data_IF_617144848708
#
_entry.id   IF_617144848708
#
_cell.length_a   1.000
_cell.length_b   1.000
_cell.length_c   1.000
_cell.angle_alpha   90.00
_cell.angle_beta   90.00
_cell.angle_gamma   90.00
#
_symmetry.space_group_name_H-M   'P 1'
#
loop_
_entity.id
_entity.type
_entity.pdbx_description
1 polymer ?
#
# COMPACT_ATOMS: atom_id res chain seq x y z
N UNK A 1 -51.73 28.81 32.46
CA UNK A 1 -50.61 27.62 33.15
C UNK A 1 -51.18 27.14 34.02
N UNK A 2 -51.39 25.44 32.48
CA UNK A 2 -52.68 24.31 33.58
C UNK A 2 -51.44 23.37 34.00
N UNK A 3 -51.08 23.48 34.94
CA UNK A 3 -50.90 22.34 36.12
C UNK A 3 -51.04 20.98 35.61
N UNK A 4 -49.96 20.29 35.11
CA UNK A 4 -50.24 18.73 34.91
C UNK A 4 -50.17 18.03 36.22
N UNK A 5 -51.43 17.32 36.42
CA UNK A 5 -51.31 16.78 37.74
C UNK A 5 -49.84 15.69 37.81
N UNK A 6 -48.86 15.45 39.44
CA UNK A 6 -47.72 14.89 39.72
C UNK A 6 -48.15 12.78 39.64
N UNK A 7 -49.28 13.27 38.75
CA UNK A 7 -49.70 11.23 38.80
C UNK A 7 -49.14 10.84 37.44
N UNK A 8 -49.19 11.65 36.14
CA UNK A 8 -48.95 11.49 34.81
C UNK A 8 -47.48 11.51 34.98
N UNK A 9 -46.58 12.27 35.88
CA UNK A 9 -44.89 12.28 35.85
C UNK A 9 -44.43 10.82 36.07
N UNK A 10 -45.26 10.12 36.95
CA UNK A 10 -44.62 8.99 36.92
C UNK A 10 -44.96 7.88 36.16
N UNK A 11 -46.20 7.89 35.33
CA UNK A 11 -46.66 7.36 34.32
C UNK A 11 -45.27 7.34 33.08
N UNK A 12 -45.40 8.67 32.95
CA UNK A 12 -44.18 8.98 32.07
C UNK A 12 -42.57 8.37 32.18
N UNK A 13 -42.29 8.37 33.60
CA UNK A 13 -40.99 7.75 33.77
C UNK A 13 -40.88 6.38 33.76
N UNK A 14 -42.45 5.62 33.96
CA UNK A 14 -42.56 4.31 34.01
C UNK A 14 -42.34 3.61 32.35
N UNK A 15 -42.91 4.44 31.70
CA UNK A 15 -43.05 4.65 30.13
C UNK A 15 -41.58 4.56 29.41
N UNK A 16 -41.18 5.63 29.57
CA UNK A 16 -39.52 5.87 29.07
C UNK A 16 -38.33 4.63 29.89
N UNK A 17 -38.78 3.95 30.95
CA UNK A 17 -37.71 3.29 31.32
C UNK A 17 -37.76 1.95 31.03
N UNK A 18 -39.29 1.58 30.54
CA UNK A 18 -39.72 0.02 30.12
C UNK A 18 -39.38 0.62 28.70
N UNK A 19 -39.46 1.55 27.97
CA UNK A 19 -38.56 1.48 26.64
C UNK A 19 -37.15 1.73 26.16
N UNK A 20 -36.10 1.86 27.27
CA UNK A 20 -35.07 1.79 27.76
C UNK A 20 -34.81 0.66 27.96
N UNK A 21 -35.22 -0.09 28.88
CA UNK A 21 -35.05 -2.05 29.04
C UNK A 21 -35.69 -2.82 27.95
N UNK A 22 -36.30 -2.42 27.14
CA UNK A 22 -36.84 -3.07 26.06
C UNK A 22 -35.73 -2.58 24.83
N UNK A 23 -35.31 -1.41 24.46
CA UNK A 23 -33.76 -1.14 23.70
C UNK A 23 -32.61 -2.09 24.02
N UNK A 24 -32.50 -2.25 25.85
CA UNK A 24 -31.06 -2.74 26.00
C UNK A 24 -31.80 -4.30 26.18
N UNK A 25 -33.07 -4.75 25.67
CA UNK A 25 -33.26 -6.60 25.78
C UNK A 25 -32.92 -6.74 23.86
N UNK A 26 -32.94 -5.54 22.75
CA UNK A 26 -32.91 -5.70 21.63
C UNK A 26 -31.10 -5.14 21.63
N UNK A 27 -30.86 -4.59 21.87
CA UNK A 27 -29.10 -4.66 21.80
C UNK A 27 -28.62 -6.01 22.69
N UNK A 28 -29.00 -6.22 23.87
CA UNK A 28 -28.52 -7.53 23.93
C UNK A 28 -28.50 -8.91 23.53
N UNK A 29 -30.00 -8.47 22.79
CA UNK A 29 -29.98 -9.99 21.90
C UNK A 29 -29.76 -9.87 20.46
N UNK A 30 -28.78 -9.23 19.82
CA UNK A 30 -28.37 -8.83 18.85
C UNK A 30 -26.91 -8.69 18.98
N UNK A 31 -26.43 -9.38 20.54
CA UNK A 31 -24.74 -9.93 20.35
C UNK A 31 -24.41 -11.27 20.37
N UNK A 32 -26.26 -12.07 19.82
CA UNK A 32 -25.76 -13.63 19.29
C UNK A 32 -24.99 -13.22 17.47
N UNK A 33 -23.53 -13.59 17.78
CA UNK A 33 -23.04 -14.31 15.93
C UNK A 33 -23.71 -14.34 15.32
N UNK A 34 -23.90 -13.36 14.23
CA UNK A 34 -24.23 -13.14 13.30
C UNK A 34 -22.67 -14.38 12.30
N UNK A 35 -23.70 -15.48 12.37
CA UNK A 35 -23.21 -16.61 11.48
C UNK A 35 -23.38 -16.19 10.10
N UNK A 36 -21.76 -15.75 9.68
CA UNK A 36 -21.46 -15.92 8.38
C UNK A 36 -21.99 -17.07 7.92
N UNK A 37 -22.86 -16.60 6.64
CA UNK A 37 -23.35 -17.96 5.65
C UNK A 37 -22.19 -17.97 4.83
N UNK A 38 -21.19 -19.03 5.73
CA UNK A 38 -20.17 -19.31 4.28
C UNK A 38 -21.14 -20.15 3.05
N UNK A 39 -21.22 -19.34 1.89
CA UNK A 39 -21.66 -19.62 0.73
C UNK A 39 -20.34 -20.66 0.17
N UNK A 40 -19.52 -21.25 0.99
CA UNK A 40 -18.29 -22.08 0.33
C UNK A 40 -19.18 -22.98 -0.94
N UNK A 41 -19.24 -22.43 -2.10
CA UNK A 41 -19.49 -23.49 -3.25
C UNK A 41 -17.98 -23.55 -3.86
N UNK A 42 -17.91 -24.88 -3.09
CA UNK A 42 -16.56 -26.07 -3.34
C UNK A 42 -16.72 -26.65 -4.60
N UNK A 43 -16.47 -26.88 -5.49
CA UNK A 43 -16.37 -27.74 -5.79
C UNK A 43 -15.93 -29.40 -5.49
N UNK A 44 -16.60 -30.14 -5.57
CA UNK A 44 -16.08 -31.56 -4.86
C UNK A 44 -14.55 -31.67 -5.07
N UNK A 45 -13.87 -31.78 -4.44
CA UNK A 45 -12.58 -32.30 -4.75
C UNK A 45 -12.52 -34.04 -4.20
N UNK A 46 -13.16 -34.60 -4.62
CA UNK A 46 -13.36 -36.24 -5.06
C UNK A 46 -13.62 -36.82 -6.03
N UNK A 47 -13.04 -36.50 -6.97
CA UNK A 47 -12.75 -37.24 -8.19
C UNK A 47 -11.93 -37.50 -8.86
N UNK A 48 -10.59 -37.18 -8.28
CA UNK A 48 -9.42 -38.06 -8.96
C UNK A 48 -8.08 -38.66 -7.67
N UNK A 49 -8.63 -39.44 -7.50
CA UNK A 49 -7.84 -40.58 -7.17
C UNK A 49 -8.55 -42.03 -7.91
N UNK A 50 -7.48 -42.63 -8.35
CA UNK A 50 -7.68 -44.20 -9.00
C UNK A 50 -8.19 -44.10 -10.42
N UNK A 51 -7.76 -43.73 -11.31
CA UNK A 51 -8.34 -44.71 -12.95
C UNK A 51 -7.04 -44.64 -13.74
N UNK A 52 -5.83 -45.17 -12.96
CA UNK A 52 -4.93 -46.10 -14.26
C UNK A 52 -5.69 -46.60 -15.35
N UNK A 53 -5.58 -45.80 -16.18
CA UNK A 53 -5.91 -46.77 -17.94
C UNK A 53 -5.31 -45.81 -18.55
N UNK A 54 -4.22 -46.45 -19.43
CA UNK A 54 -3.86 -46.42 -21.00
C UNK A 54 -4.73 -46.51 -21.95
N UNK A 55 -5.43 -44.98 -22.26
CA UNK A 55 -6.05 -44.66 -23.71
C UNK A 55 -5.04 -44.10 -24.69
N UNK A 56 -4.38 -44.51 -25.24
CA UNK A 56 -3.72 -44.35 -26.81
C UNK A 56 -4.80 -44.19 -27.61
N UNK A 57 -5.08 -42.78 -28.07
CA UNK A 57 -5.97 -41.94 -29.20
C UNK A 57 -4.74 -41.31 -30.16
N UNK A 58 -5.08 -42.15 -31.05
CA UNK A 58 -4.23 -41.70 -32.31
C UNK A 58 -4.44 -40.44 -32.45
N UNK A 59 -3.26 -39.83 -33.30
CA UNK A 59 -3.06 -38.47 -33.56
C UNK A 59 -4.30 -37.95 -35.23
N UNK A 60 -5.07 -37.07 -34.90
CA UNK A 60 -5.56 -36.42 -35.82
C UNK A 60 -6.08 -34.62 -35.14
N UNK A 61 -5.35 -33.84 -35.59
CA UNK A 61 -6.01 -32.38 -34.93
C UNK A 61 -5.02 -31.91 -34.79
N UNK A 62 -4.77 -30.20 -35.81
CA UNK A 62 -4.45 -29.27 -35.66
C UNK A 62 -4.17 -28.75 -33.60
N UNK A 63 -2.91 -29.13 -34.01
CA UNK A 63 -2.02 -28.13 -32.47
C UNK A 63 -2.11 -26.79 -32.61
N UNK A 64 -2.91 -25.88 -32.02
CA UNK A 64 -3.13 -24.51 -31.19
C UNK A 64 -2.14 -24.58 -30.38
N UNK A 65 -0.76 -23.65 -31.22
CA UNK A 65 0.71 -22.93 -30.71
C UNK A 65 0.12 -22.56 -30.12
N UNK A 66 0.09 -22.80 -28.71
CA UNK A 66 0.10 -21.87 -27.66
C UNK A 66 1.23 -21.57 -27.28
N UNK A 67 1.18 -20.07 -27.95
CA UNK A 67 2.92 -19.46 -28.22
C UNK A 67 3.61 -19.30 -26.93
N UNK A 68 4.86 -19.55 -26.95
CA UNK A 68 5.55 -19.19 -26.11
C UNK A 68 5.67 -17.94 -25.14
N UNK A 69 6.22 -18.30 -23.41
CA UNK A 69 5.58 -17.46 -22.83
C UNK A 69 6.97 -16.33 -22.86
N UNK A 70 6.72 -15.36 -24.08
CA UNK A 70 6.99 -14.00 -23.63
C UNK A 70 6.71 -13.06 -22.38
N UNK A 71 7.14 -13.06 -21.83
CA UNK A 71 6.97 -11.74 -21.37
C UNK A 71 6.20 -10.43 -21.56
N UNK A 72 4.87 -10.74 -21.04
CA UNK A 72 4.95 -9.64 -22.03
C UNK A 72 4.78 -7.76 -21.45
N UNK A 73 5.42 -6.76 -22.01
CA UNK A 73 5.68 -5.66 -21.30
C UNK A 73 4.92 -4.98 -21.59
N UNK A 74 4.74 -4.47 -19.88
CA UNK A 74 3.14 -3.74 -20.08
C UNK A 74 3.39 -2.48 -20.73
N UNK A 75 2.42 -1.60 -21.80
CA UNK A 75 2.73 -0.50 -21.89
C UNK A 75 1.76 0.64 -21.41
N UNK A 76 2.61 1.98 -21.18
CA UNK A 76 2.06 2.48 -20.34
C UNK A 76 2.22 3.81 -21.04
N UNK A 77 1.21 4.66 -20.95
CA UNK A 77 0.65 6.07 -21.26
C UNK A 77 0.47 6.97 -20.41
N UNK A 78 1.58 7.75 -20.16
CA UNK A 78 2.22 8.64 -19.47
C UNK A 78 1.45 10.13 -19.83
N UNK A 79 0.82 10.40 -18.71
CA UNK A 79 0.46 12.15 -19.24
C UNK A 79 1.14 13.06 -19.36
N UNK A 80 1.28 13.96 -20.21
CA UNK A 80 1.93 14.98 -20.16
C UNK A 80 1.20 16.46 -18.97
N UNK A 81 1.33 15.86 -18.22
CA UNK A 81 1.29 17.16 -17.03
C UNK A 81 1.55 18.67 -17.29
N UNK A 82 1.35 19.31 -16.44
CA UNK A 82 2.18 20.24 -16.41
C UNK A 82 3.24 20.18 -15.33
N UNK A 83 4.26 20.87 -14.98
CA UNK A 83 5.42 20.53 -14.68
C UNK A 83 4.95 21.12 -12.89
N UNK A 84 4.17 22.25 -12.75
CA UNK A 84 3.53 22.39 -11.09
C UNK A 84 3.53 21.01 -10.30
N UNK A 85 2.35 19.71 -11.65
CA UNK A 85 2.45 18.63 -10.94
C UNK A 85 3.37 16.94 -11.11
N UNK A 86 4.43 17.74 -11.06
CA UNK A 86 5.76 17.05 -10.62
C UNK A 86 7.04 17.54 -10.51
N UNK A 87 8.15 17.20 -11.54
CA UNK A 87 9.55 18.53 -11.57
C UNK A 87 9.12 19.23 -10.89
N UNK A 88 8.60 20.49 -11.78
CA UNK A 88 8.13 21.83 -11.01
C UNK A 88 8.52 22.32 -9.47
N UNK A 89 7.11 20.78 -8.95
CA UNK A 89 7.34 20.46 -7.02
C UNK A 89 8.70 20.60 -6.34
N UNK A 90 9.86 20.36 -7.23
CA UNK A 90 11.27 20.39 -6.44
C UNK A 90 12.35 21.12 -7.24
N UNK A 91 11.64 22.28 -7.70
CA UNK A 91 12.62 23.61 -8.48
C UNK A 91 13.13 23.35 -10.12
N UNK A 92 12.92 21.93 -10.27
CA UNK A 92 13.12 21.80 -11.71
C UNK A 92 12.35 23.05 -13.01
N UNK A 93 13.35 23.51 -13.47
CA UNK A 93 12.61 24.31 -15.10
C UNK A 93 12.48 24.00 -15.92
N UNK A 94 11.43 23.62 -16.41
CA UNK A 94 11.21 23.30 -17.99
C UNK A 94 11.91 24.15 -19.10
N UNK A 95 12.68 23.40 -19.98
CA UNK A 95 13.39 24.12 -21.19
C UNK A 95 12.10 23.63 -22.27
N UNK A 96 11.99 25.14 -22.82
CA UNK A 96 11.12 25.74 -23.80
C UNK A 96 10.00 24.93 -23.41
N UNK A 97 9.32 24.30 -24.59
CA UNK A 97 7.80 23.58 -24.40
C UNK A 97 7.92 22.07 -23.56
N UNK A 98 9.16 21.69 -23.45
CA UNK A 98 9.08 20.51 -22.59
C UNK A 98 8.40 20.17 -21.45
N UNK A 99 7.43 19.27 -20.80
CA UNK A 99 7.11 19.25 -19.73
C UNK A 99 8.07 18.39 -19.00
N UNK A 100 9.20 17.63 -19.75
CA UNK A 100 10.00 16.55 -19.17
C UNK A 100 11.48 17.22 -19.01
N UNK A 101 12.10 16.25 -17.66
CA UNK A 101 13.61 16.51 -17.84
C UNK A 101 14.20 15.65 -18.57
N UNK A 102 15.13 16.17 -19.84
CA UNK A 102 16.20 14.81 -20.44
C UNK A 102 17.09 14.59 -19.67
N UNK A 103 16.77 13.39 -19.05
CA UNK A 103 18.14 12.37 -18.47
C UNK A 103 18.53 11.97 -18.90
N UNK A 104 19.32 12.91 -19.90
CA UNK A 104 20.30 12.42 -20.96
C UNK A 104 21.45 13.67 -20.15
N UNK A 105 21.01 14.79 -20.01
CA UNK A 105 21.83 15.99 -19.27
C UNK A 105 22.17 15.77 -18.05
N UNK A 106 20.98 14.75 -16.98
CA UNK A 106 21.20 15.01 -15.77
C UNK A 106 20.55 14.16 -15.24
N UNK A 107 20.10 13.40 -14.16
CA UNK A 107 19.27 13.30 -12.92
C UNK A 107 18.02 14.11 -12.09
N UNK A 108 17.21 14.41 -12.24
CA UNK A 108 16.23 15.21 -11.63
C UNK A 108 16.59 15.40 -10.13
N UNK A 109 16.89 16.23 -9.40
CA UNK A 109 17.20 15.86 -7.61
C UNK A 109 15.82 15.78 -7.11
N UNK A 110 15.68 14.66 -6.07
CA UNK A 110 14.40 14.78 -4.99
C UNK A 110 14.96 14.74 -3.96
N UNK A 111 14.05 16.11 -3.01
CA UNK A 111 14.29 16.26 -2.02
C UNK A 111 14.71 14.77 -0.89
N UNK A 112 15.92 15.03 -0.15
CA UNK A 112 16.00 14.11 0.36
C UNK A 112 15.49 14.31 1.66
N UNK A 113 16.19 13.21 2.80
CA UNK A 113 15.49 13.10 4.28
C UNK A 113 14.43 12.21 4.22
N UNK A 114 13.09 13.08 5.08
CA UNK A 114 11.46 12.05 4.64
C UNK A 114 10.94 12.37 3.84
N UNK A 115 11.46 13.10 2.60
CA UNK A 115 10.34 12.75 1.72
C UNK A 115 10.80 11.90 0.72
N UNK A 116 12.04 11.38 0.94
CA UNK A 116 12.39 9.72 0.17
C UNK A 116 11.23 8.52 0.59
N UNK A 117 10.92 8.80 2.02
CA UNK A 117 10.20 7.59 2.30
C UNK A 117 8.70 7.18 1.06
N UNK A 118 8.82 8.61 0.69
CA UNK A 118 7.12 8.15 0.09
C UNK A 118 7.18 9.12 -1.91
N UNK A 119 8.78 8.64 -1.90
CA UNK A 119 9.23 9.19 -3.75
C UNK A 119 8.50 8.15 -4.72
N UNK A 120 8.12 7.20 -4.64
CA UNK A 120 7.43 6.38 -5.38
C UNK A 120 7.21 7.05 -6.83
N UNK A 121 6.17 7.92 -6.53
CA UNK A 121 5.99 9.01 -7.90
C UNK A 121 7.54 9.32 -8.67
N UNK A 122 8.08 9.90 -8.26
CA UNK A 122 9.56 10.14 -8.95
C UNK A 122 10.66 8.84 -9.31
N UNK A 123 10.82 7.69 -8.42
CA UNK A 123 11.26 6.87 -9.27
C UNK A 123 9.84 6.00 -10.71
N UNK A 124 8.66 5.95 -10.51
CA UNK A 124 8.22 5.27 -11.22
C UNK A 124 8.13 5.73 -12.80
N UNK A 125 8.48 7.28 -12.44
CA UNK A 125 8.27 8.85 -13.70
C UNK A 125 9.54 8.53 -14.01
N UNK A 126 10.71 8.37 -13.76
CA UNK A 126 11.91 8.39 -13.69
C UNK A 126 11.89 7.38 -14.58
N UNK A 127 11.61 5.93 -14.06
CA UNK A 127 11.51 4.57 -15.28
C UNK A 127 10.95 4.64 -16.36
N UNK A 128 9.62 5.43 -16.39
CA UNK A 128 9.25 5.50 -17.82
C UNK A 128 9.80 6.56 -18.52
N UNK A 129 10.25 7.25 -18.16
CA UNK A 129 11.29 8.29 -19.43
C UNK A 129 12.37 7.90 -19.84
N UNK A 130 13.33 6.71 -18.70
CA UNK A 130 13.99 6.48 -18.86
C UNK A 130 13.69 5.04 -20.17
N UNK A 131 12.75 4.63 -20.85
CA UNK A 131 12.02 3.71 -21.32
C UNK A 131 12.30 3.65 -22.22
N UNK A 132 12.09 5.04 -22.68
CA UNK A 132 11.89 5.71 -24.34
C UNK A 132 13.47 5.67 -24.85
N UNK A 133 14.85 5.28 -24.18
CA UNK A 133 16.07 5.58 -24.44
C UNK A 133 17.01 3.88 -24.47
N UNK A 134 15.99 3.33 -24.29
CA UNK A 134 16.51 1.78 -23.95
C UNK A 134 16.01 0.59 -25.01
N UNK A 135 17.19 0.58 -25.60
CA UNK A 135 17.31 -0.62 -26.89
C UNK A 135 17.11 -2.06 -26.17
N UNK A 136 17.51 -2.37 -25.04
CA UNK A 136 17.45 -3.51 -23.88
C UNK A 136 16.29 -3.30 -22.99
N UNK A 137 15.19 -4.40 -23.86
CA UNK A 137 13.51 -4.49 -23.36
C UNK A 137 14.26 -5.91 -22.20
N UNK A 138 14.91 -6.68 -22.47
CA UNK A 138 15.18 -8.11 -22.26
C UNK A 138 13.99 -8.37 -20.70
N UNK A 139 14.78 -7.88 -19.92
CA UNK A 139 14.65 -8.04 -18.57
C UNK A 139 12.91 -6.85 -17.94
N UNK A 140 13.39 -5.83 -18.82
CA UNK A 140 12.25 -4.71 -18.58
C UNK A 140 11.10 -4.93 -18.18
N UNK A 141 9.99 -4.41 -17.40
CA UNK A 141 8.35 -4.73 -17.12
C UNK A 141 7.47 -3.98 -17.99
N UNK A 142 8.05 -2.69 -18.17
CA UNK A 142 7.45 -1.59 -18.65
C UNK A 142 8.11 -1.03 -19.36
N UNK A 143 7.23 -0.63 -20.84
CA UNK A 143 8.04 0.70 -21.75
C UNK A 143 6.73 2.12 -21.72
N UNK A 144 7.23 2.63 -21.76
CA UNK A 144 5.88 4.29 -21.64
C UNK A 144 5.70 3.81 -23.62
N UNK A 145 4.70 4.47 -24.10
CA UNK A 145 4.26 4.78 -25.14
C UNK A 145 3.70 5.74 -25.27
N UNK A 146 3.49 6.57 -26.30
CA UNK A 146 3.30 7.98 -26.59
C UNK A 146 1.94 7.77 -27.26
N UNK A 147 1.13 7.02 -27.25
CA UNK A 147 -0.37 6.59 -28.13
C UNK A 147 -1.05 6.12 -27.14
N UNK A 148 -2.22 6.81 -26.46
CA UNK A 148 -3.13 6.33 -25.37
C UNK A 148 -4.02 5.55 -26.13
N UNK A 149 -3.94 4.54 -27.23
CA UNK A 149 -4.92 3.92 -27.98
C UNK A 149 -3.98 2.39 -27.69
N UNK A 150 -2.51 2.59 -27.69
CA UNK A 150 -1.70 1.79 -27.43
C UNK A 150 -1.17 1.15 -26.20
N UNK A 151 -1.54 1.71 -24.98
CA UNK A 151 -1.05 1.26 -24.09
C UNK A 151 -2.36 0.41 -23.00
N UNK A 152 -2.30 -0.22 -22.43
CA UNK A 152 -2.46 -1.34 -21.52
C UNK A 152 -2.90 -0.49 -20.05
N UNK A 153 -2.30 0.80 -19.47
CA UNK A 153 -2.85 1.42 -18.45
C UNK A 153 -2.48 2.72 -18.98
N UNK A 154 -2.90 3.68 -18.08
CA UNK A 154 -2.63 4.84 -18.08
C UNK A 154 -1.97 5.56 -16.99
N UNK A 155 -0.33 6.14 -16.52
CA UNK A 155 -0.03 6.83 -15.63
C UNK A 155 -0.03 8.48 -15.50
N UNK A 156 -0.72 8.76 -14.17
CA UNK A 156 -0.99 9.90 -13.64
C UNK A 156 0.27 10.39 -13.00
N UNK A 157 1.35 11.36 -13.42
CA UNK A 157 2.69 11.58 -12.76
C UNK A 157 2.54 12.76 -12.00
N UNK A 158 1.75 12.84 -10.90
CA UNK A 158 1.21 13.68 -10.04
C UNK A 158 2.17 13.22 -8.72
N UNK A 159 3.23 14.43 -8.55
CA UNK A 159 3.61 13.81 -6.87
C UNK A 159 3.05 14.75 -5.60
N UNK A 160 1.95 13.91 -5.41
CA UNK A 160 1.09 14.27 -4.70
C UNK A 160 1.69 14.24 -3.16
N UNK A 161 2.98 13.42 -2.90
CA UNK A 161 3.93 13.35 -1.38
C UNK A 161 4.72 14.83 -1.46
N UNK A 162 5.30 15.07 -2.27
CA UNK A 162 5.77 16.47 -2.25
C UNK A 162 4.51 17.55 -1.97
N UNK A 163 3.70 17.66 -3.09
CA UNK A 163 2.82 18.71 -3.10
C UNK A 163 2.02 18.80 -1.60
N UNK A 164 1.69 17.39 -0.76
CA UNK A 164 1.53 17.76 0.42
C UNK A 164 2.05 18.11 1.61
N UNK A 165 3.42 17.36 1.88
CA UNK A 165 4.45 17.91 2.45
C UNK A 165 4.81 19.45 2.64
N UNK A 166 4.88 20.29 0.98
CA UNK A 166 5.49 21.51 1.13
C UNK A 166 4.43 22.63 1.46
N UNK A 167 2.96 22.28 1.02
CA UNK A 167 2.31 23.06 0.93
C UNK A 167 1.04 23.24 1.88
N UNK A 168 0.75 21.62 2.56
CA UNK A 168 -0.71 21.98 3.40
C UNK A 168 -0.22 22.29 5.08
N UNK A 169 0.88 22.22 5.44
CA UNK A 169 1.43 22.87 6.61
C UNK A 169 1.70 24.62 6.62
N UNK A 170 2.21 24.79 5.71
CA UNK A 170 2.46 26.54 5.35
C UNK A 170 1.83 27.56 5.64
N UNK A 171 0.54 27.06 5.36
CA UNK A 171 -0.75 27.99 4.81
C UNK A 171 -2.06 28.12 6.21
N UNK A 172 -1.58 28.67 7.06
CA UNK A 172 -2.64 28.52 8.40
C UNK A 172 -3.27 29.74 8.35
N UNK A 173 -4.69 29.71 7.81
CA UNK A 173 -4.90 31.15 7.92
C UNK A 173 -5.61 31.33 6.36
N UNK A 174 -5.33 30.62 5.32
CA UNK A 174 -6.26 30.50 3.93
C UNK A 174 -7.27 30.01 3.52
N UNK A 175 -8.13 30.32 3.32
CA UNK A 175 -9.66 29.52 2.67
C UNK A 175 -8.83 28.28 1.88
N UNK A 176 -8.21 28.03 1.34
CA UNK A 176 -8.25 26.46 0.82
C UNK A 176 -5.78 27.07 -0.18
N UNK A 177 -5.24 26.09 0.45
CA UNK A 177 -3.69 26.07 0.63
C UNK A 177 -3.66 25.25 -0.89
N UNK A 178 -2.35 25.90 -1.40
CA UNK A 178 -2.36 25.38 -2.80
C UNK A 178 -1.93 23.40 -3.55
N UNK A 179 -1.63 22.66 -2.22
CA UNK A 179 -1.64 21.58 -2.39
C UNK A 179 -3.59 21.23 -2.78
N UNK A 180 -4.39 21.64 -1.98
CA UNK A 180 -6.19 21.25 -2.26
C UNK A 180 -6.61 21.90 -3.77
N UNK A 181 -5.65 22.86 -4.11
CA UNK A 181 -5.86 24.03 -5.32
C UNK A 181 -5.34 22.86 -6.15
N UNK A 182 -4.21 21.89 -6.31
CA UNK A 182 -3.54 21.22 -7.33
C UNK A 182 -4.44 19.79 -7.62
N UNK A 183 -5.08 19.25 -6.32
CA UNK A 183 -5.87 18.42 -6.09
C UNK A 183 -7.23 18.60 -7.16
N UNK A 184 -7.56 19.61 -7.03
CA UNK A 184 -8.75 20.08 -7.95
C UNK A 184 -8.62 20.57 -9.43
N UNK A 185 -7.59 21.26 -9.49
CA UNK A 185 -7.08 21.14 -10.96
C UNK A 185 -6.66 19.57 -11.25
N UNK A 186 -6.12 18.48 -11.13
CA UNK A 186 -6.27 17.50 -11.65
C UNK A 186 -7.08 16.65 -11.42
N UNK A 187 -8.17 16.74 -10.70
CA UNK A 187 -9.24 15.96 -11.04
C UNK A 187 -9.83 16.69 -12.17
N UNK A 188 -10.30 17.91 -12.30
CA UNK A 188 -10.82 18.79 -13.29
C UNK A 188 -9.94 18.29 -15.03
N UNK A 189 -8.88 18.48 -14.93
CA UNK A 189 -7.76 18.04 -15.46
C UNK A 189 -8.46 16.36 -16.66
N UNK A 190 -7.75 15.56 -15.22
CA UNK A 190 -8.56 13.99 -15.91
C UNK A 190 -9.41 13.56 -16.08
N UNK A 191 -10.58 14.31 -15.59
CA UNK A 191 -12.06 14.20 -16.09
C UNK A 191 -12.40 14.71 -17.06
N UNK A 192 -11.97 15.59 -17.81
CA UNK A 192 -11.97 16.03 -19.23
C UNK A 192 -11.54 15.35 -20.10
N UNK A 193 -10.41 14.55 -19.72
CA UNK A 193 -9.61 14.04 -20.95
C UNK A 193 -10.78 12.49 -21.60
N UNK A 194 -10.33 12.58 -22.79
CA UNK A 194 -11.11 11.57 -23.63
C UNK A 194 -10.76 9.68 -23.33
N UNK A 195 -9.52 9.72 -22.75
CA UNK A 195 -8.91 8.07 -22.30
C UNK A 195 -10.01 8.14 -20.40
N UNK A 196 -9.91 9.39 -19.77
CA UNK A 196 -10.85 9.38 -18.40
C UNK A 196 -12.35 8.63 -18.79
N UNK A 197 -12.76 9.42 -19.98
CA UNK A 197 -14.42 9.41 -20.27
C UNK A 197 -14.45 7.86 -20.47
N UNK A 198 -13.59 7.21 -21.61
CA UNK A 198 -13.80 6.13 -22.04
C UNK A 198 -13.29 4.67 -21.48
N UNK A 199 -13.12 4.49 -20.06
CA UNK A 199 -12.80 3.78 -19.45
C UNK A 199 -12.98 3.92 -17.74
N UNK A 200 -14.04 5.14 -17.53
CA UNK A 200 -13.94 5.96 -16.45
C UNK A 200 -13.37 5.76 -14.94
N UNK A 201 -12.06 6.12 -15.86
CA UNK A 201 -10.71 6.41 -14.86
C UNK A 201 -10.38 4.97 -14.66
N UNK A 202 -10.58 3.28 -15.17
CA UNK A 202 -10.03 2.44 -14.18
C UNK A 202 -8.98 1.95 -15.19
N UNK A 203 -8.33 1.98 -16.06
CA UNK A 203 -7.21 2.28 -16.52
C UNK A 203 -6.08 3.43 -16.12
N UNK A 204 -6.48 4.00 -15.41
CA UNK A 204 -5.82 5.05 -14.57
C UNK A 204 -4.69 4.50 -13.51
N UNK A 205 -3.67 4.88 -13.47
CA UNK A 205 -2.64 4.51 -11.83
C UNK A 205 -2.64 5.93 -11.70
N UNK A 206 -3.38 6.30 -10.02
CA UNK A 206 -3.10 7.04 -9.17
C UNK A 206 -2.19 7.22 -7.94
N UNK A 207 -1.18 7.92 -7.97
CA UNK A 207 -0.24 7.54 -6.61
C UNK A 207 -0.70 8.70 -5.32
N UNK A 208 -1.09 7.22 -4.55
CA UNK A 208 -1.43 8.29 -3.33
C UNK A 208 -0.54 7.55 -2.04
N UNK A 209 0.66 7.61 -2.58
CA UNK A 209 1.46 6.49 -1.37
C UNK A 209 2.01 7.35 -0.25
N UNK A 210 1.65 8.59 0.18
CA UNK A 210 1.99 9.36 1.48
C UNK A 210 0.11 8.90 2.22
N UNK A 211 0.13 8.17 3.29
CA UNK A 211 -1.48 8.63 3.34
C UNK A 211 -2.18 9.71 3.72
N UNK A 212 -1.86 11.07 3.85
CA UNK A 212 -2.06 12.58 3.81
C UNK A 212 -2.10 13.32 2.49
N UNK A 213 -1.77 12.22 1.49
CA UNK A 213 -1.77 13.13 0.10
C UNK A 213 -3.66 12.82 -0.48
N UNK A 214 -3.35 13.50 -1.87
CA UNK A 214 -5.28 13.58 -2.53
C UNK A 214 -6.07 13.27 -1.41
N UNK A 215 -5.96 13.93 -0.26
CA UNK A 215 -7.09 13.57 0.55
C UNK A 215 -8.35 14.61 0.15
N UNK A 216 -8.68 15.22 -0.99
CA UNK A 216 -9.64 16.15 -1.61
C UNK A 216 -9.87 15.24 -3.06
N UNK A 217 -9.13 14.74 -3.63
CA UNK A 217 -9.10 14.05 -5.18
C UNK A 217 -9.44 12.62 -5.19
N UNK A 218 -9.09 11.84 -4.12
CA UNK A 218 -8.57 10.42 -3.85
C UNK A 218 -10.71 10.06 -4.10
N UNK A 219 -11.70 10.40 -3.14
CA UNK A 219 -12.87 10.45 -3.44
C UNK A 219 -13.44 10.37 -5.01
N UNK A 220 -12.62 11.14 -5.71
CA UNK A 220 -13.35 11.48 -6.77
C UNK A 220 -12.85 11.04 -7.99
N UNK A 221 -11.36 10.43 -7.82
CA UNK A 221 -10.73 9.41 -8.99
C UNK A 221 -10.72 8.10 -8.24
N UNK A 222 -11.36 7.76 -7.22
CA UNK A 222 -11.45 6.05 -7.06
C UNK A 222 -12.21 4.89 -7.81
N UNK A 223 -12.05 4.95 -8.77
CA UNK A 223 -12.51 4.06 -10.19
C UNK A 223 -10.80 3.90 -10.45
N UNK A 224 -9.66 4.81 -10.25
CA UNK A 224 -8.39 4.75 -10.39
C UNK A 224 -7.46 3.06 -9.95
N UNK A 225 -7.14 2.50 -10.59
CA UNK A 225 -6.24 1.88 -9.85
C UNK A 225 -4.98 3.01 -8.82
N UNK A 226 -4.72 2.95 -7.49
CA UNK A 226 -3.89 3.49 -6.47
C UNK A 226 -2.87 2.38 -6.37
N UNK A 227 -1.97 3.25 -6.35
CA UNK A 227 -0.27 2.52 -5.73
C UNK A 227 -0.49 3.48 -4.09
N UNK A 228 -0.40 2.84 -3.09
CA UNK A 228 -0.56 3.01 -1.46
C UNK A 228 0.27 2.21 -0.82
N UNK A 229 0.62 3.35 0.39
CA UNK A 229 1.61 2.39 1.46
C UNK A 229 0.81 1.27 2.24
N UNK A 230 -0.72 1.17 2.17
CA UNK A 230 -1.34 0.82 2.86
C UNK A 230 -2.80 1.32 2.52
N UNK A 231 -3.87 0.29 3.35
CA UNK A 231 -5.24 0.45 3.15
C UNK A 231 -5.80 1.08 4.62
N UNK A 232 -5.26 1.76 5.57
CA UNK A 232 -5.87 1.90 6.98
C UNK A 232 -6.38 3.24 7.21
N UNK A 233 -5.90 4.02 6.03
CA UNK A 233 -7.16 5.20 5.93
C UNK A 233 -8.01 5.40 4.53
N UNK A 234 -8.61 4.01 4.22
CA UNK A 234 -9.26 4.31 2.87
C UNK A 234 -9.92 2.98 3.56
N UNK A 235 -11.54 3.42 3.28
CA UNK A 235 -12.68 2.42 3.06
C UNK A 235 -12.36 1.56 2.10
N UNK A 236 -12.79 0.03 2.00
CA UNK A 236 -12.91 -0.80 1.17
C UNK A 236 -12.98 -0.38 -0.34
N UNK A 237 -14.63 0.37 -0.13
CA UNK A 237 -15.02 1.07 -1.21
C UNK A 237 -14.08 1.82 -2.06
N UNK A 238 -13.06 2.52 -1.72
CA UNK A 238 -12.48 3.69 -1.86
C UNK A 238 -10.85 2.52 -2.29
N UNK A 239 -10.41 2.10 -1.32
CA UNK A 239 -9.58 1.11 -1.87
C UNK A 239 -9.20 -0.20 -1.31
N UNK A 240 -8.84 -1.52 -2.43
CA UNK A 240 -8.66 -3.19 -1.71
C UNK A 240 -7.95 -3.63 -2.83
N UNK A 241 -7.58 -4.64 -2.40
CA UNK A 241 -7.28 -5.67 -3.00
C UNK A 241 -7.14 -5.93 -4.56
N UNK A 242 -8.55 -5.47 -4.72
CA UNK A 242 -8.72 -6.17 -6.00
C UNK A 242 -8.18 -5.38 -7.04
N UNK A 243 -7.95 -4.13 -6.85
CA UNK A 243 -7.74 -2.95 -7.76
C UNK A 243 -6.45 -2.15 -7.57
N UNK A 244 -5.92 -1.86 -6.35
CA UNK A 244 -4.80 -1.30 -5.97
C UNK A 244 -3.71 -2.12 -5.69
N UNK A 245 -2.80 -1.38 -5.85
CA UNK A 245 -1.07 -1.97 -5.24
C UNK A 245 -0.78 -1.44 -4.05
N UNK A 246 -0.13 -2.20 -3.35
CA UNK A 246 0.81 -1.92 -2.27
C UNK A 246 2.19 -1.69 -2.69
N UNK A 247 2.69 -0.48 -2.59
CA UNK A 247 4.42 -0.44 -2.90
C UNK A 247 4.61 -0.03 -1.42
N UNK A 248 6.38 -0.50 -1.46
CA UNK A 248 7.25 -0.84 -0.55
C UNK A 248 7.15 1.05 -0.19
N UNK A 249 7.67 1.51 1.02
CA UNK A 249 8.10 2.67 1.56
C UNK A 249 10.13 2.54 0.88
N UNK A 250 10.03 3.82 0.56
CA UNK A 250 11.86 3.66 0.02
C UNK A 250 12.22 3.98 1.76
N UNK A 251 13.20 2.87 2.38
CA UNK A 251 13.95 2.71 3.31
C UNK A 251 15.04 4.10 3.55
N UNK A 252 15.25 4.79 4.31
CA UNK A 252 16.07 5.57 5.18
C UNK A 252 17.28 5.49 5.27
N UNK A 253 17.59 4.12 6.35
CA UNK A 253 18.76 3.63 6.00
C UNK A 253 19.57 2.89 5.31
N UNK A 254 21.00 3.37 5.31
CA UNK A 254 21.62 2.35 3.85
C UNK A 254 21.12 1.06 4.13
N UNK A 255 21.66 0.31 2.80
CA UNK A 255 21.37 -0.93 2.55
C UNK A 255 22.49 -1.49 3.08
N UNK A 256 22.46 -2.61 3.62
CA UNK A 256 23.74 -3.16 4.55
C UNK A 256 24.25 -4.17 3.44
N UNK A 257 25.44 -4.28 2.59
CA UNK A 257 26.09 -4.57 1.87
C UNK A 257 27.00 -5.35 2.29
N UNK A 258 27.19 -6.51 1.76
CA UNK A 258 28.25 -8.22 2.26
C UNK A 258 27.64 -8.53 4.05
N UNK A 259 27.10 -8.03 4.05
CA UNK A 259 26.81 -8.86 5.70
C UNK A 259 26.65 -9.62 5.88
N UNK A 260 28.01 -10.36 6.85
CA UNK A 260 28.61 -11.60 7.02
C UNK A 260 28.13 -12.06 8.73
N UNK A 261 27.46 -11.07 8.82
CA UNK A 261 26.74 -11.38 10.02
C UNK A 261 26.49 -13.37 10.68
N UNK A 262 26.25 -13.14 11.85
CA UNK A 262 25.96 -14.57 12.17
C UNK A 262 24.77 -14.07 13.87
N UNK A 263 24.22 -15.06 14.05
CA UNK A 263 23.17 -15.17 15.32
C UNK A 263 23.91 -14.38 16.76
N UNK A 264 25.08 -14.68 16.95
CA UNK A 264 25.66 -14.66 17.98
C UNK A 264 26.91 -13.19 18.26
N UNK A 265 26.88 -12.86 16.31
CA UNK A 265 27.86 -11.25 16.22
C UNK A 265 26.58 -9.97 16.69
N UNK A 266 25.11 -10.66 16.66
CA UNK A 266 24.46 -9.27 17.01
C UNK A 266 23.49 -9.50 18.45
N UNK A 267 24.35 -8.89 19.29
CA UNK A 267 24.23 -9.16 20.45
C UNK A 267 22.98 -8.79 21.31
N UNK A 268 22.10 -7.58 20.29
CA UNK A 268 20.30 -7.23 20.97
C UNK A 268 19.39 -8.35 20.72
N UNK A 269 18.71 -9.05 21.33
CA UNK A 269 17.29 -9.30 20.56
C UNK A 269 16.25 -8.96 20.11
N UNK A 270 15.61 -7.96 20.50
CA UNK A 270 15.06 -6.90 20.25
C UNK A 270 15.43 -5.68 20.11
N UNK A 271 14.91 -5.10 18.88
CA UNK A 271 15.23 -3.45 18.67
C UNK A 271 14.20 -2.97 17.87
N UNK A 272 13.81 -2.07 18.93
CA UNK A 272 12.55 -0.55 18.41
C UNK A 272 13.27 0.94 18.56
N UNK A 273 13.18 1.66 17.48
CA UNK A 273 13.83 3.43 17.84
C UNK A 273 12.93 3.72 16.74
N UNK A 274 11.73 5.11 17.25
CA UNK A 274 11.20 5.43 16.79
C UNK A 274 9.94 6.33 17.81
N UNK A 275 8.98 7.05 17.54
CA UNK A 275 7.84 7.72 18.01
C UNK A 275 7.18 6.78 18.96
N UNK A 276 6.96 6.40 20.12
CA UNK A 276 5.98 5.48 21.40
C UNK A 276 4.94 6.14 21.53
N UNK A 277 4.51 6.82 21.04
CA UNK A 277 3.39 7.51 21.92
C UNK A 277 2.63 7.90 20.36
N UNK A 278 1.72 7.14 20.15
CA UNK A 278 0.94 7.47 18.73
C UNK A 278 -0.33 7.13 19.11
N UNK A 279 -1.15 7.31 17.78
CA UNK A 279 -2.48 7.28 17.93
C UNK A 279 -3.31 5.76 17.08
N UNK A 280 -4.25 5.80 17.05
CA UNK A 280 -5.08 4.81 16.38
C UNK A 280 -4.58 3.24 16.82
N UNK A 281 -4.33 2.24 15.29
CA UNK A 281 -3.28 0.98 15.44
C UNK A 281 -1.80 1.07 16.61
N UNK A 282 -1.47 2.59 16.07
CA UNK A 282 0.11 2.86 17.32
C UNK A 282 0.10 2.94 18.89
N UNK A 283 -1.30 3.01 19.29
CA UNK A 283 -1.39 2.98 20.51
C UNK A 283 -0.79 2.16 21.19
N UNK A 284 -0.80 0.81 20.78
CA UNK A 284 0.08 -0.45 21.04
C UNK A 284 1.64 -0.06 21.34
N UNK A 285 2.15 0.28 21.01
CA UNK A 285 3.37 1.21 21.21
C UNK A 285 3.70 1.52 22.39
N UNK A 286 3.10 2.15 23.12
CA UNK A 286 3.44 2.60 24.48
C UNK A 286 3.23 1.06 25.31
N UNK A 287 1.89 0.30 25.30
CA UNK A 287 2.08 -0.35 25.99
C UNK A 287 3.05 -1.48 26.24
N UNK A 288 3.60 -2.05 24.91
CA UNK A 288 4.96 -2.65 24.68
C UNK A 288 5.83 -1.73 25.49
N UNK A 289 5.93 -0.76 25.37
CA UNK A 289 7.26 -0.27 25.77
C UNK A 289 7.47 -0.34 27.48
N UNK A 290 6.10 0.07 27.88
CA UNK A 290 5.84 0.14 29.64
C UNK A 290 6.30 -1.51 29.64
N UNK A 291 5.91 -2.82 29.07
CA UNK A 291 6.23 -3.71 29.03
C UNK A 291 7.55 -4.55 29.13
N UNK A 292 8.18 -4.12 27.83
CA UNK A 292 9.69 -4.52 28.07
C UNK A 292 10.73 -3.57 27.92
N UNK A 293 10.79 -2.08 27.89
CA UNK A 293 11.57 -1.25 28.10
C UNK A 293 12.98 -1.50 29.11
N UNK A 294 12.68 -2.46 29.88
CA UNK A 294 13.44 -3.00 31.44
C UNK A 294 14.46 -4.29 31.09
N UNK A 295 14.11 -4.71 29.73
CA UNK A 295 14.39 -5.97 29.31
C UNK A 295 16.20 -6.11 29.29
N UNK A 296 16.96 -6.51 29.06
CA UNK A 296 18.28 -6.25 29.37
C UNK A 296 18.88 -6.74 28.03
N UNK A 297 18.08 -7.60 26.71
CA UNK A 297 18.18 -7.97 25.78
C UNK A 297 17.73 -7.02 24.51
N UNK A 298 16.32 -6.12 25.27
CA UNK A 298 15.98 -4.93 24.39
C UNK A 298 16.54 -4.07 24.44
N UNK A 299 16.41 -2.97 23.25
CA UNK A 299 17.04 -1.52 23.32
C UNK A 299 15.14 -1.26 22.61
N UNK A 300 14.77 -0.64 23.07
CA UNK A 300 13.31 0.25 22.88
C UNK A 300 13.14 1.82 23.10
N UNK A 301 13.60 2.46 21.81
CA UNK A 301 13.07 4.18 22.62
C UNK A 301 12.75 4.78 21.69
N UNK A 302 12.73 6.13 22.00
CA UNK A 302 12.20 6.99 21.48
C UNK A 302 13.62 7.14 19.97
N UNK A 303 12.95 7.39 19.11
CA UNK A 303 14.08 7.99 17.73
C UNK A 303 13.26 9.26 17.11
N UNK A 304 14.64 9.73 16.49
CA UNK A 304 14.54 11.15 16.03
C UNK A 304 14.96 10.84 14.48
N UNK A 305 15.15 11.91 13.48
CA UNK A 305 15.57 11.91 12.40
C UNK A 305 16.79 12.92 12.65
N UNK A 306 16.66 13.80 13.46
CA UNK A 306 17.32 14.84 13.99
C UNK A 306 19.16 14.44 14.28
N UNK A 307 20.17 14.97 14.10
CA UNK A 307 21.12 15.11 15.08
C UNK A 307 22.40 13.31 15.17
N UNK A 308 21.97 12.66 13.74
CA UNK A 308 22.46 11.45 13.64
C UNK A 308 21.58 10.44 14.21
N UNK A 309 20.23 10.47 14.47
CA UNK A 309 19.14 9.54 14.95
C UNK A 309 19.04 8.05 13.92
N UNK A 310 18.89 8.54 12.25
CA UNK A 310 19.61 7.50 10.88
C UNK A 310 20.37 6.73 11.35
N UNK A 311 21.61 7.11 11.88
CA UNK A 311 22.82 6.78 11.72
C UNK A 311 22.60 5.34 13.27
N UNK A 312 22.16 6.14 14.69
CA UNK A 312 22.27 5.14 15.34
C UNK A 312 21.05 4.27 14.83
N UNK A 313 20.05 4.79 14.20
CA UNK A 313 18.82 3.46 14.16
C UNK A 313 19.28 2.53 12.91
N UNK A 314 20.66 3.31 12.48
CA UNK A 314 21.29 1.87 11.04
C UNK A 314 22.08 1.47 11.93
N UNK A 315 22.72 1.71 13.00
CA UNK A 315 23.99 0.56 13.64
C UNK A 315 23.00 0.04 14.92
N UNK A 316 22.29 0.37 15.44
CA UNK A 316 21.32 -0.12 15.86
C UNK A 316 20.51 -1.77 15.56
N UNK A 317 19.63 -1.40 14.32
CA UNK A 317 19.50 -2.60 13.58
C UNK A 317 20.35 -3.47 13.04
N UNK A 318 20.99 -2.78 12.48
CA UNK A 318 22.57 -4.24 11.98
C UNK A 318 23.05 -4.84 13.32
N UNK A 319 23.03 -4.39 14.57
CA UNK A 319 23.56 -5.40 15.60
C UNK A 319 22.74 -6.17 16.63
N UNK A 320 20.98 -5.99 15.85
CA UNK A 320 20.14 -6.42 16.40
C UNK A 320 19.70 -7.42 15.66
N UNK A 321 19.09 -8.88 16.78
CA UNK A 321 19.13 -9.89 15.36
C UNK A 321 16.79 -9.78 15.31
N UNK A 322 16.52 -8.92 15.84
CA UNK A 322 14.80 -8.69 15.12
C UNK A 322 14.50 -7.41 15.42
N UNK A 323 13.66 -6.54 14.81
CA UNK A 323 13.14 -5.25 14.67
C UNK A 323 11.89 -5.53 14.92
N UNK A 324 11.29 -4.78 15.86
CA UNK A 324 10.49 -4.43 16.12
C UNK A 324 9.41 -3.17 15.23
N UNK A 325 8.87 -4.30 13.88
CA UNK A 325 7.48 -3.44 13.06
C UNK A 325 6.34 -3.47 13.83
N UNK A 326 6.11 -2.37 14.70
CA UNK A 326 5.04 -2.23 15.69
C UNK A 326 3.97 -1.12 14.62
N UNK A 327 2.95 -1.18 14.14
CA UNK A 327 1.96 -0.61 13.75
C UNK A 327 2.22 0.90 14.40
N UNK A 328 1.77 2.04 13.33
CA UNK A 328 1.67 3.25 13.77
C UNK A 328 0.11 3.76 13.72
N UNK A 329 0.84 5.32 12.89
CA UNK A 329 -1.16 5.49 13.08
C UNK A 329 -2.17 4.97 11.59
N UNK A 330 -1.00 4.39 10.67
CA UNK A 330 -1.56 3.37 9.77
C UNK A 330 -0.83 2.47 9.99
N UNK A 331 -1.06 0.88 9.64
CA UNK A 331 -1.06 -0.54 9.94
C UNK A 331 0.15 -0.41 9.24
N UNK A 332 1.07 0.26 8.18
CA UNK A 332 2.18 -0.01 7.96
C UNK A 332 3.23 1.19 8.16
N UNK A 333 4.51 0.78 8.37
CA UNK A 333 5.35 1.46 8.72
C UNK A 333 6.80 1.46 8.01
N UNK A 334 7.71 2.39 7.46
CA UNK A 334 8.72 2.64 6.88
C UNK A 334 9.74 1.56 7.46
N UNK A 335 9.54 1.81 8.95
CA UNK A 335 10.34 0.14 9.98
C UNK A 335 10.71 -0.90 9.44
N UNK A 336 9.65 -1.36 8.66
CA UNK A 336 9.89 -2.93 8.23
C UNK A 336 10.98 -2.31 7.22
N UNK A 337 10.91 -1.67 6.10
CA UNK A 337 11.74 -1.47 4.71
C UNK A 337 12.78 -1.01 5.51
N UNK A 338 13.49 -0.36 6.39
CA UNK A 338 14.26 0.24 7.27
C UNK A 338 15.25 -0.95 7.94
N UNK A 339 14.26 -2.27 8.79
CA UNK A 339 14.57 -3.39 8.54
C UNK A 339 15.02 -4.61 7.69
N UNK A 340 14.66 -4.65 6.55
CA UNK A 340 14.91 -5.49 5.36
C UNK A 340 15.91 -4.79 4.87
N UNK A 341 16.71 -3.72 4.93
CA UNK A 341 17.46 -2.94 4.14
C UNK A 341 18.81 -3.13 5.34
N UNK A 342 18.52 -3.70 6.64
CA UNK A 342 19.53 -3.82 7.63
C UNK A 342 19.87 -5.29 8.12
N UNK A 343 19.48 -5.86 7.11
CA UNK A 343 18.63 -7.54 7.80
C UNK A 343 18.91 -7.95 8.97
N UNK A 344 17.82 -7.20 9.60
CA UNK A 344 17.19 -7.07 11.08
C UNK A 344 15.76 -8.18 10.56
N UNK A 345 15.85 -9.13 11.68
CA UNK A 345 14.65 -9.93 11.29
C UNK A 345 13.54 -9.68 11.13
N UNK A 346 12.25 -8.55 10.64
CA UNK A 346 11.25 -7.99 11.20
C UNK A 346 10.07 -8.75 12.11
N UNK A 347 9.74 -8.51 12.87
CA UNK A 347 8.92 -8.85 14.24
C UNK A 347 7.60 -8.08 13.86
N UNK A 348 6.17 -8.31 13.01
CA UNK A 348 5.52 -7.39 12.63
C UNK A 348 4.36 -7.21 13.68
N UNK A 349 3.98 -6.56 14.44
CA UNK A 349 3.03 -6.27 15.05
C UNK A 349 1.84 -5.12 14.37
N UNK A 350 0.82 -5.39 13.55
CA UNK A 350 -0.28 -5.14 12.86
C UNK A 350 -1.00 -5.49 12.00
N UNK A 351 -2.25 -5.60 12.76
CA UNK A 351 -3.09 -7.03 12.84
C UNK A 351 -3.89 -6.73 11.13
N UNK A 352 -4.15 -5.36 10.57
CA UNK A 352 -4.88 -4.43 9.67
C UNK A 352 -3.42 -4.51 8.44
N UNK A 353 -2.20 -4.84 8.30
CA UNK A 353 -1.39 -4.42 7.58
C UNK A 353 -1.38 -5.28 6.21
N UNK A 354 -1.09 -4.96 4.74
CA UNK A 354 -1.48 -5.58 3.73
C UNK A 354 -0.14 -5.09 3.14
N UNK A 355 1.19 -5.81 2.45
CA UNK A 355 2.55 -6.01 2.01
C UNK A 355 2.21 -6.01 0.66
N UNK A 356 3.23 -5.22 0.57
CA UNK A 356 4.23 -5.10 -0.81
C UNK A 356 4.31 -6.56 -1.69
N UNK A 357 3.82 -7.17 -2.84
CA UNK A 357 4.49 -8.31 -3.30
C UNK A 357 3.97 -9.92 -2.55
N UNK A 358 2.97 -9.80 -2.04
CA UNK A 358 2.46 -10.86 -1.03
C UNK A 358 2.21 -11.95 -2.14
N UNK A 359 1.62 -11.80 -3.35
CA UNK A 359 1.43 -12.91 -4.30
C UNK A 359 2.89 -13.18 -4.98
N UNK A 360 3.70 -12.50 -4.90
CA UNK A 360 5.57 -13.37 -5.09
C UNK A 360 6.38 -13.56 -3.44
N UNK A 361 6.19 -12.56 -2.57
CA UNK A 361 7.28 -13.17 -1.86
C UNK A 361 5.72 -13.71 -0.63
N UNK A 362 6.79 -14.87 0.41
CA UNK A 362 6.18 -15.26 1.02
C UNK A 362 7.03 -14.50 2.75
N UNK A 363 6.24 -13.48 2.93
CA UNK A 363 6.72 -12.83 4.32
C UNK A 363 7.23 -13.94 5.37
N UNK A 364 6.33 -15.06 5.34
CA UNK A 364 6.34 -15.96 6.75
C UNK A 364 8.15 -16.56 6.54
N UNK A 365 9.13 -16.36 5.47
CA UNK A 365 9.88 -16.96 5.15
C UNK A 365 11.10 -16.12 5.88
N UNK A 366 10.68 -15.19 5.87
CA UNK A 366 12.13 -14.04 6.80
C UNK A 366 11.56 -13.06 7.44
N UNK A 367 10.31 -13.34 8.00
CA UNK A 367 9.07 -12.57 8.95
C UNK A 367 8.40 -12.84 10.16
N UNK A 368 8.49 -12.69 11.19
CA UNK A 368 7.34 -12.67 12.35
C UNK A 368 6.23 -11.90 12.19
N UNK A 369 5.09 -12.35 12.33
CA UNK A 369 3.88 -12.06 12.70
C UNK A 369 3.24 -12.44 13.72
N UNK A 370 2.75 -11.55 14.57
CA UNK A 370 2.42 -11.67 16.06
C UNK A 370 1.06 -10.21 16.08
N UNK A 371 -0.20 -11.18 16.46
CA UNK A 371 -1.12 -10.11 16.59
C UNK A 371 -0.99 -9.23 17.73
N UNK A 372 -1.73 -8.05 17.80
CA UNK A 372 -1.48 -6.86 18.82
C UNK A 372 -1.92 -7.57 19.97
N UNK A 373 -2.84 -8.15 20.00
CA UNK A 373 -3.51 -8.97 21.11
C UNK A 373 -3.00 -10.12 22.03
N UNK A 374 -2.04 -10.53 21.50
CA UNK A 374 -0.83 -11.66 21.90
C UNK A 374 0.30 -11.04 22.26
N UNK A 375 0.72 -10.03 21.56
CA UNK A 375 2.11 -9.15 21.63
C UNK A 375 1.61 -8.83 23.46
N UNK A 376 0.51 -8.25 23.75
CA UNK A 376 0.07 -7.41 24.92
C UNK A 376 0.06 -8.73 26.46
N UNK A 377 0.27 -10.10 25.88
CA UNK A 377 0.02 -11.16 26.98
C UNK A 377 0.94 -10.89 27.64
N UNK A 378 0.78 -11.05 28.63
CA UNK A 378 2.31 -10.66 29.94
C UNK A 378 3.22 -12.06 30.09
N UNK A 379 4.33 -11.54 29.61
CA UNK A 379 5.68 -12.71 29.08
C UNK A 379 5.71 -13.12 27.39
N UNK A 380 4.20 -12.72 26.93
CA UNK A 380 4.00 -13.75 25.82
C UNK A 380 5.32 -13.54 24.48
N UNK A 381 5.25 -12.62 24.62
CA UNK A 381 6.07 -11.63 23.00
C UNK A 381 7.60 -11.83 23.93
N UNK A 382 8.57 -11.44 24.97
CA UNK A 382 9.74 -11.87 25.11
C UNK A 382 10.16 -13.11 25.42
N UNK A 383 8.89 -14.24 25.78
CA UNK A 383 9.05 -15.89 25.83
C UNK A 383 9.30 -16.51 24.16
N UNK A 384 8.56 -16.10 23.32
CA UNK A 384 8.13 -16.36 21.85
C UNK A 384 9.16 -16.09 21.52
N UNK A 385 9.97 -14.66 21.38
CA UNK A 385 11.02 -14.40 20.65
C UNK A 385 12.10 -14.99 21.06
N UNK A 386 12.42 -15.28 22.51
CA UNK A 386 13.82 -16.18 23.19
C UNK A 386 13.73 -17.68 22.90
N UNK A 387 12.03 -17.84 22.73
CA UNK A 387 12.23 -19.34 21.98
C UNK A 387 12.30 -20.04 20.34
N UNK A 388 12.66 -18.74 20.22
CA UNK A 388 13.39 -18.91 18.45
C UNK A 388 14.91 -19.18 18.38
N UNK A 389 14.92 -20.51 18.18
CA UNK A 389 16.13 -21.12 17.50
C UNK A 389 16.93 -19.97 16.27
N UNK A 390 18.65 -20.28 16.94
CA UNK A 390 19.42 -19.71 16.20
C UNK A 390 19.28 -20.04 14.63
N UNK A 391 19.03 -21.73 14.49
CA UNK A 391 18.95 -22.44 12.91
C UNK A 391 17.70 -21.56 12.23
N UNK A 392 16.47 -21.06 13.18
CA UNK A 392 15.52 -20.61 12.35
C UNK A 392 15.67 -19.43 12.19
N UNK A 393 16.18 -18.76 13.03
CA UNK A 393 16.60 -17.15 12.95
C UNK A 393 17.86 -17.39 11.57
N UNK A 394 18.54 -18.22 11.53
CA UNK A 394 19.40 -18.00 10.20
C UNK A 394 18.70 -18.00 9.08
N UNK A 395 17.83 -18.74 9.04
CA UNK A 395 17.33 -19.11 8.05
C UNK A 395 16.51 -17.74 7.45
N UNK A 396 15.42 -17.10 8.03
CA UNK A 396 15.25 -16.45 7.89
C UNK A 396 16.14 -14.98 7.55
N UNK A 397 17.18 -14.83 7.92
CA UNK A 397 18.12 -14.14 7.53
C UNK A 397 19.10 -13.84 6.45
N UNK A 398 18.83 -15.60 6.41
CA UNK A 398 19.63 -15.67 4.68
C UNK A 398 18.20 -15.42 3.42
N UNK A 399 16.94 -15.41 3.76
CA UNK A 399 15.88 -15.29 3.23
C UNK A 399 16.00 -14.00 2.78
N UNK A 400 16.11 -13.23 4.32
CA UNK A 400 15.88 -11.78 4.17
C UNK A 400 17.22 -10.42 3.26
N UNK A 401 18.42 -11.15 3.10
CA UNK A 401 19.36 -11.13 1.80
C UNK A 401 19.29 -10.87 0.60
N UNK A 402 18.59 -12.46 0.30
CA UNK A 402 17.81 -12.64 -1.36
C UNK A 402 16.82 -11.53 -1.67
N UNK A 403 16.15 -11.17 -0.75
CA UNK A 403 15.10 -10.84 -0.74
C UNK A 403 14.85 -8.65 -0.75
N UNK A 404 16.21 -8.29 -0.13
CA UNK A 404 15.91 -7.58 0.10
C UNK A 404 15.93 -6.48 -1.12
N UNK A 405 16.62 -6.82 -2.32
CA UNK A 405 16.72 -6.17 -3.67
C UNK A 405 15.54 -5.80 -4.31
N UNK A 406 14.31 -6.60 -4.01
CA UNK A 406 13.32 -6.21 -4.55
C UNK A 406 11.96 -4.82 -3.27
N UNK A 407 12.85 -4.47 -2.83
CA UNK A 407 12.31 -3.10 -2.14
C UNK A 407 13.54 -2.06 -2.09
N UNK A 408 14.56 -2.16 -3.09
CA UNK A 408 15.67 -1.00 -3.64
C UNK A 408 14.62 -0.22 -4.78
N UNK A 409 15.17 1.38 -4.48
CA UNK A 409 14.86 1.92 -5.40
C UNK A 409 15.78 2.50 -5.81
N UNK A 410 16.16 2.69 -7.20
CA UNK A 410 18.09 3.05 -7.89
C UNK A 410 17.35 3.74 -8.96
N UNK A 411 18.12 4.33 -9.67
CA UNK A 411 18.27 5.06 -11.17
C UNK A 411 19.48 4.48 -11.58
N UNK A 412 19.75 4.12 -13.38
CA UNK A 412 19.08 3.46 -13.79
C UNK A 412 18.15 1.83 -12.69
N UNK A 413 16.86 1.78 -12.96
CA UNK A 413 16.33 0.39 -12.27
C UNK A 413 16.76 -0.64 -12.59
N UNK A 414 16.82 -1.58 -11.83
CA UNK A 414 17.59 -2.71 -12.21
C UNK A 414 16.32 -4.10 -12.28
N UNK A 415 16.87 -4.97 -13.04
CA UNK A 415 15.77 -6.47 -12.60
C UNK A 415 15.38 -6.64 -11.34
N UNK A 416 14.40 -6.71 -11.03
CA UNK A 416 14.11 -7.15 -10.20
C UNK A 416 13.76 -5.87 -8.75
N UNK A 417 14.44 -4.94 -8.68
CA UNK A 417 13.92 -4.00 -7.66
C UNK A 417 12.52 -3.31 -7.98
N UNK A 418 12.40 -2.77 -6.54
CA UNK A 418 10.94 -1.84 -6.38
C UNK A 418 10.49 -1.31 -7.18
N UNK A 419 11.02 -0.89 -8.44
CA UNK A 419 10.37 -0.05 -9.42
C UNK A 419 9.67 -1.19 -10.27
N UNK A 420 10.61 -2.10 -10.96
CA UNK A 420 10.07 -3.22 -11.57
C UNK A 420 8.91 -3.84 -11.06
N UNK A 421 9.35 -4.53 -9.25
CA UNK A 421 8.01 -5.18 -8.99
C UNK A 421 6.86 -4.45 -9.08
N UNK A 422 6.83 -2.91 -8.41
CA UNK A 422 5.85 -2.18 -8.69
C UNK A 422 4.92 -2.44 -10.16
N UNK A 423 5.94 -2.29 -11.51
CA UNK A 423 5.24 -2.60 -12.76
C UNK A 423 4.65 -3.60 -12.49
N UNK A 424 5.64 -5.24 -12.48
CA UNK A 424 4.56 -6.01 -12.65
C UNK A 424 3.49 -6.30 -11.76
N UNK A 425 3.48 -5.73 -10.31
CA UNK A 425 1.99 -6.10 -9.65
C UNK A 425 0.80 -5.31 -10.08
N UNK A 426 1.27 -3.91 -10.99
CA UNK A 426 0.38 -3.11 -12.05
C UNK A 426 -0.10 -3.99 -13.72
N UNK A 427 1.26 -4.90 -13.89
CA UNK A 427 1.19 -5.92 -14.93
C UNK A 427 -0.44 -6.87 -14.45
N UNK A 428 -0.03 -7.44 -13.83
CA UNK A 428 -0.62 -8.34 -12.98
C UNK A 428 -2.84 -8.41 -12.73
N UNK A 429 -2.76 -6.71 -12.34
CA UNK A 429 -3.98 -6.09 -11.84
C UNK A 429 -4.50 -5.79 -13.15
N UNK A 430 -3.71 -5.50 -14.37
CA UNK A 430 -4.35 -4.59 -15.61
C UNK A 430 -5.60 -5.22 -15.94
N UNK A 431 -5.15 -6.94 -16.34
CA UNK A 431 -6.08 -7.73 -17.53
C UNK A 431 -7.22 -7.99 -16.93
N UNK A 432 -7.62 -8.33 -15.57
CA UNK A 432 -8.75 -8.88 -14.63
C UNK A 432 -9.73 -7.34 -14.69
N UNK A 433 -9.11 -5.73 -14.30
CA UNK A 433 -9.70 -4.66 -14.76
C UNK A 433 -10.28 -4.25 -16.08
N UNK A 434 -9.52 -4.74 -17.24
CA UNK A 434 -9.84 -4.86 -18.30
C UNK A 434 -11.49 -5.09 -19.00
N UNK A 435 -10.95 -6.60 -18.18
CA UNK A 435 -12.20 -7.47 -18.84
C UNK A 435 -13.51 -7.01 -18.15
N UNK A 436 -13.23 -6.04 -16.71
CA UNK A 436 -14.54 -5.95 -15.70
C UNK A 436 -15.35 -4.35 -16.71
N UNK A 437 -14.40 -3.82 -17.24
CA UNK A 437 -15.04 -2.36 -18.35
C UNK A 437 -15.31 -3.15 -19.66
N UNK A 438 -14.33 -3.99 -20.14
CA UNK A 438 -14.64 -4.50 -21.35
C UNK A 438 -16.98 -5.56 -21.04
N UNK A 439 -16.76 -6.06 -19.93
CA UNK A 439 -18.17 -6.37 -19.65
C UNK A 439 -19.87 -5.66 -19.53
N UNK A 440 -18.91 -4.58 -18.62
CA UNK A 440 -19.92 -3.32 -18.44
C UNK A 440 -20.32 -2.49 -19.80
N UNK A 441 -19.21 -2.51 -20.60
CA UNK A 441 -19.41 -1.79 -22.49
C UNK A 441 -20.18 -2.59 -23.37
N UNK A 442 -20.54 -4.09 -23.04
CA UNK A 442 -20.75 -4.80 -24.21
C UNK A 442 -22.30 -3.81 -24.86
N UNK A 443 -23.10 -3.68 -23.09
CA UNK A 443 -24.60 -3.09 -23.69
C UNK A 443 -24.68 -1.58 -23.62
N UNK A 444 -23.67 -0.72 -23.92
CA UNK A 444 -23.37 0.59 -23.75
C UNK A 444 -23.91 1.30 -25.03
N UNK A 445 -24.68 0.47 -25.99
CA UNK A 445 -25.26 0.74 -27.13
C UNK A 445 -26.93 0.25 -27.26
N UNK A 446 -27.07 -0.43 -26.42
CA UNK A 446 -28.88 -0.89 -26.14
C UNK A 446 -29.19 -0.12 -25.06
N UNK A 447 -30.04 0.78 -25.09
CA UNK A 447 -31.00 1.93 -24.54
C UNK A 447 -29.98 2.84 -23.67
N UNK A 448 -30.37 3.81 -23.20
CA UNK A 448 -30.08 4.82 -22.22
C UNK A 448 -30.60 4.08 -20.90
N UNK A 449 -29.90 3.61 -20.17
CA UNK A 449 -30.72 3.29 -18.60
C UNK A 449 -30.74 4.57 -18.09
N UNK A 450 -31.76 4.96 -18.27
CA UNK A 450 -32.76 6.17 -17.01
C UNK A 450 -31.15 6.60 -16.53
N UNK A 451 -30.92 7.71 -16.60
CA UNK A 451 -30.02 8.78 -15.19
C UNK A 451 -30.05 8.27 -13.94
N UNK A 452 -31.17 7.64 -13.20
CA UNK A 452 -31.47 7.44 -12.27
C UNK A 452 -30.92 6.06 -11.87
N UNK A 453 -30.91 5.10 -12.40
CA UNK A 453 -30.17 4.39 -12.24
C UNK A 453 -28.57 4.21 -12.02
N UNK A 454 -27.88 5.70 -12.38
CA UNK A 454 -26.42 5.93 -11.93
C UNK A 454 -26.51 6.83 -10.37
N UNK A 455 -27.85 6.68 -9.45
CA UNK A 455 -27.99 6.85 -8.42
C UNK A 455 -27.02 6.08 -7.14
N UNK A 456 -25.49 6.26 -6.55
CA UNK A 456 -25.17 6.07 -5.86
C UNK A 456 -25.11 4.32 -5.72
N UNK A 457 -23.77 4.40 -6.38
CA UNK A 457 -22.82 3.59 -5.81
C UNK A 457 -22.46 4.40 -4.38
N UNK A 458 -22.64 4.32 -2.58
CA UNK A 458 -23.21 4.84 -1.92
C UNK A 458 -21.58 6.31 -1.60
N UNK A 459 -21.05 6.87 -2.06
CA UNK A 459 -20.12 7.65 -1.82
C UNK A 459 -19.66 6.79 -0.43
N UNK A 460 -18.11 6.77 -0.10
CA UNK A 460 -17.69 6.25 0.96
C UNK A 460 -18.08 7.24 1.95
N UNK A 461 -18.56 6.54 3.31
CA UNK A 461 -18.65 7.76 3.65
C UNK A 461 -17.77 8.47 4.95
N UNK A 462 -17.61 9.69 4.73
CA UNK A 462 -15.70 10.16 4.54
C UNK A 462 -15.66 10.12 6.43
N UNK A 463 -15.08 9.53 7.03
CA UNK A 463 -14.48 9.70 8.24
C UNK A 463 -13.58 10.63 8.21
N UNK A 464 -13.42 12.15 8.94
CA UNK A 464 -12.44 12.91 9.48
C UNK A 464 -11.48 13.00 10.00
#
# INVERSE_FOLDING_TARGET
MGLIPPKSFIGLLFITSALFICSWFFLLRSNDRTRFVDHYLLPNSHLIAASDNRLVVENTGQSLRFGSDKKEILKVFMYDLPPEFHFGLTGWKPKGNNVWPDLREGVPHYPGGLNLQHSIEYWLTMDLLSSQHSDNLSWRSVKRVLNSSEADVIFVPFFSSISYNRFKNREKGKKKCIDSLLQDKLVSLLTSQEEWKRCGGRDHIVLAHHPNSLLDARTKLFNAMYILSDFGRYPPTLANVEKDVIAPYKHVVPTFVNDSSTFDSRPTLLYFQGAIYRKDGGAIRQELYMMIKDEKDVHFQFGTIMKGGIRQATEGMRSSKFCLCIAGDTPSSNRLFDSIASHCVPVIISDDLELPYEDVLDYSEFCIFIRGSDALKKNFLMNFMRSIKKEEWTKMWSRLQEVEKFFEYQYPSKEGDAVQMIWQAIARKAPPLRLKVNREKRYSRSEPLNQSSFQTLPLPRTFW
#
